data_IF_163288440606
#
_entry.id   IF_163288440606
#
_cell.length_a   1.000
_cell.length_b   1.000
_cell.length_c   1.000
_cell.angle_alpha   90.00
_cell.angle_beta   90.00
_cell.angle_gamma   90.00
#
_symmetry.space_group_name_H-M   'P 1'
#
loop_
_entity.id
_entity.type
_entity.pdbx_description
1 polymer ?
#
# COMPACT_ATOMS: atom_id res chain seq x y z
N UNK A 1 31.32 34.94 -19.61
CA UNK A 1 31.68 34.88 -18.55
C UNK A 1 31.17 34.24 -17.18
N UNK A 2 29.98 34.21 -16.73
CA UNK A 2 29.20 33.86 -15.41
C UNK A 2 29.17 32.24 -15.26
N UNK A 3 28.80 31.98 -16.51
CA UNK A 3 28.41 30.47 -17.47
C UNK A 3 29.70 29.57 -17.49
N UNK A 4 30.97 30.34 -17.79
CA UNK A 4 32.23 29.65 -17.99
C UNK A 4 32.92 29.05 -16.43
N UNK A 5 32.99 30.55 -16.32
CA UNK A 5 33.30 29.83 -14.65
C UNK A 5 32.83 29.21 -13.73
N UNK A 6 31.01 28.98 -13.82
CA UNK A 6 30.33 27.96 -13.15
C UNK A 6 31.05 26.59 -13.96
N UNK A 7 30.35 26.64 -15.18
CA UNK A 7 30.96 25.08 -15.96
C UNK A 7 32.36 24.50 -15.52
N UNK A 8 33.37 25.23 -15.58
CA UNK A 8 34.88 24.90 -15.24
C UNK A 8 34.91 24.50 -13.40
N UNK A 9 34.10 25.21 -12.69
CA UNK A 9 34.01 24.41 -11.03
C UNK A 9 33.15 23.24 -11.47
N UNK A 10 32.24 23.27 -11.98
CA UNK A 10 31.22 21.84 -12.26
C UNK A 10 32.17 20.98 -12.71
N UNK A 11 33.02 21.39 -13.64
CA UNK A 11 33.63 19.97 -14.45
C UNK A 11 34.95 19.95 -13.37
N UNK A 12 35.40 20.75 -12.30
CA UNK A 12 36.32 20.25 -11.44
C UNK A 12 36.01 19.43 -10.13
N UNK A 13 34.69 19.85 -9.95
CA UNK A 13 33.57 19.50 -9.11
C UNK A 13 33.14 17.46 -9.47
N UNK A 14 33.04 17.69 -10.59
CA UNK A 14 32.74 16.22 -11.37
C UNK A 14 34.14 15.57 -11.53
N UNK A 15 34.64 15.88 -12.30
CA UNK A 15 36.34 15.41 -12.05
C UNK A 15 36.72 14.73 -10.55
N UNK A 16 36.41 15.74 -9.44
CA UNK A 16 36.96 14.83 -8.23
C UNK A 16 35.81 14.01 -7.82
N UNK A 17 34.62 14.07 -7.71
CA UNK A 17 33.76 13.33 -7.30
C UNK A 17 33.59 11.85 -8.13
N UNK A 18 34.08 11.94 -9.18
CA UNK A 18 34.38 10.64 -10.65
C UNK A 18 35.38 10.65 -9.76
N UNK A 19 36.57 10.88 -9.33
CA UNK A 19 37.54 9.85 -9.10
C UNK A 19 37.52 9.24 -7.92
N UNK A 20 36.69 9.93 -6.34
CA UNK A 20 36.28 9.56 -5.72
C UNK A 20 35.51 8.44 -5.16
N UNK A 21 34.40 8.43 -6.40
CA UNK A 21 32.92 7.41 -6.46
C UNK A 21 33.88 6.28 -7.35
N UNK A 22 34.55 5.90 -8.10
CA UNK A 22 35.30 5.43 -8.50
C UNK A 22 36.56 4.52 -7.65
N UNK A 23 37.73 5.52 -6.85
CA UNK A 23 37.93 4.82 -6.02
C UNK A 23 36.91 4.17 -4.73
N UNK A 24 36.04 4.53 -4.20
CA UNK A 24 35.09 4.10 -3.12
C UNK A 24 34.15 2.92 -4.25
N UNK A 25 34.07 2.60 -5.74
CA UNK A 25 33.32 1.53 -6.67
C UNK A 25 34.03 0.37 -6.62
N UNK A 26 35.75 0.95 -7.09
CA UNK A 26 36.54 -0.28 -6.92
C UNK A 26 37.10 -0.82 -6.03
N UNK A 27 37.29 -0.17 -4.87
CA UNK A 27 37.42 -0.72 -3.53
C UNK A 27 36.11 -1.49 -2.95
N UNK A 28 36.38 -3.27 -3.06
CA UNK A 28 35.53 -4.35 -2.62
C UNK A 28 35.72 -4.29 -1.52
N UNK A 29 36.66 -3.75 -0.38
CA UNK A 29 36.97 -3.67 0.69
C UNK A 29 35.35 -2.37 1.32
N UNK A 30 35.55 -1.52 0.94
CA UNK A 30 34.46 -0.35 1.06
C UNK A 30 33.06 -0.76 0.67
N UNK A 31 33.03 -1.47 -0.36
CA UNK A 31 31.76 -1.98 -0.99
C UNK A 31 30.91 -3.15 -0.11
N UNK A 32 32.00 -4.26 0.59
CA UNK A 32 31.96 -5.41 1.14
C UNK A 32 31.20 -4.94 2.51
N UNK A 33 32.38 -4.04 3.18
CA UNK A 33 32.42 -4.00 4.60
C UNK A 33 31.69 -2.88 4.87
N UNK A 34 31.06 -1.91 3.90
CA UNK A 34 29.92 -0.80 4.51
C UNK A 34 28.56 -1.69 4.02
N UNK A 35 28.57 -2.61 3.20
CA UNK A 35 27.10 -3.00 3.21
C UNK A 35 26.91 -4.34 4.41
N UNK A 36 27.73 -4.77 4.63
CA UNK A 36 27.56 -5.70 5.47
C UNK A 36 27.67 -5.17 7.05
N UNK A 37 27.98 -3.98 7.25
CA UNK A 37 27.87 -2.61 8.30
C UNK A 37 26.66 -2.14 8.15
N UNK A 38 26.17 -1.67 7.27
CA UNK A 38 24.60 -1.10 6.66
C UNK A 38 23.95 -1.97 7.53
N UNK A 39 24.08 -3.61 6.53
CA UNK A 39 23.22 -4.97 7.37
C UNK A 39 22.97 -5.17 8.26
N UNK A 40 24.12 -5.09 9.21
CA UNK A 40 24.39 -5.07 10.62
C UNK A 40 23.38 -4.27 11.15
N UNK A 41 23.47 -2.90 11.21
CA UNK A 41 22.84 -1.86 11.54
C UNK A 41 21.26 -1.45 11.18
N UNK A 42 20.68 -2.43 9.99
CA UNK A 42 19.43 -2.48 9.66
C UNK A 42 18.72 -3.86 10.79
N UNK A 43 19.34 -4.48 10.71
CA UNK A 43 19.51 -5.87 11.84
C UNK A 43 18.49 -5.85 13.13
N UNK A 44 20.35 -4.55 13.63
CA UNK A 44 20.14 -4.48 14.81
C UNK A 44 18.69 -3.68 15.34
N UNK A 45 18.55 -2.51 14.34
CA UNK A 45 17.63 -1.66 14.51
C UNK A 45 16.24 -2.49 14.47
N UNK A 46 15.98 -3.16 12.79
CA UNK A 46 14.77 -4.15 13.34
C UNK A 46 14.60 -5.11 14.48
N UNK A 47 16.03 -5.42 15.08
CA UNK A 47 15.52 -6.12 16.10
C UNK A 47 15.10 -5.27 17.48
N UNK A 48 16.16 -3.74 17.45
CA UNK A 48 15.62 -3.17 18.85
C UNK A 48 13.98 -2.77 18.43
N UNK A 49 13.44 -2.46 17.39
CA UNK A 49 12.13 -2.07 17.17
C UNK A 49 10.88 -3.22 17.57
N UNK A 50 11.41 -4.02 17.22
CA UNK A 50 10.51 -5.54 17.72
C UNK A 50 10.75 -5.76 18.93
N UNK A 51 11.75 -5.21 19.90
CA UNK A 51 12.30 -5.45 21.33
C UNK A 51 10.81 -4.56 21.76
N UNK A 52 10.70 -3.31 21.60
CA UNK A 52 9.91 -2.20 21.83
C UNK A 52 8.53 -2.48 21.82
N UNK A 53 8.62 -2.58 20.63
CA UNK A 53 6.93 -3.13 20.45
C UNK A 53 6.56 -4.24 21.28
N UNK A 54 7.46 -5.14 21.53
CA UNK A 54 7.14 -6.61 22.20
C UNK A 54 6.99 -5.56 23.94
N UNK A 55 8.13 -4.50 24.58
CA UNK A 55 8.03 -4.19 25.85
C UNK A 55 6.61 -3.53 25.99
N UNK A 56 6.47 -2.62 25.05
CA UNK A 56 4.95 -2.04 24.90
C UNK A 56 3.85 -2.86 25.21
N UNK A 57 3.83 -3.96 23.98
CA UNK A 57 2.65 -5.07 24.31
C UNK A 57 2.77 -5.56 25.34
N UNK A 58 3.98 -6.59 25.85
CA UNK A 58 3.81 -6.37 27.01
C UNK A 58 3.03 -5.83 28.65
N UNK A 59 3.13 -4.34 28.36
CA UNK A 59 2.51 -3.47 29.07
C UNK A 59 1.55 -3.16 28.84
N UNK A 60 0.81 -3.26 27.94
CA UNK A 60 -0.39 -3.28 27.47
C UNK A 60 -0.68 -2.06 27.07
N UNK A 61 0.32 -1.77 26.44
CA UNK A 61 0.35 -0.19 25.20
C UNK A 61 -0.13 -0.35 23.71
N UNK A 62 -0.88 -0.20 23.34
CA UNK A 62 -1.52 -0.39 21.59
C UNK A 62 -0.26 -0.05 21.00
N UNK A 63 0.08 -0.44 20.78
CA UNK A 63 1.49 0.61 19.54
C UNK A 63 0.92 0.43 18.53
N UNK A 64 1.63 1.45 17.44
CA UNK A 64 1.31 2.30 16.13
C UNK A 64 0.85 1.11 15.44
N UNK A 65 1.49 0.18 15.00
CA UNK A 65 1.20 -0.70 14.27
C UNK A 65 -0.17 -1.62 14.39
N UNK A 66 -0.35 -1.74 15.47
CA UNK A 66 -1.64 -2.31 15.84
C UNK A 66 -2.83 -1.49 16.03
N UNK A 67 -2.57 -0.23 16.11
CA UNK A 67 -3.77 1.60 15.86
C UNK A 67 -3.55 1.14 14.32
N UNK A 68 -2.60 0.81 13.21
CA UNK A 68 -2.83 0.62 11.45
C UNK A 68 -3.46 -0.22 11.32
N UNK A 69 -2.85 -1.25 11.84
CA UNK A 69 -4.14 -2.86 11.50
C UNK A 69 -5.80 -2.68 11.79
N UNK A 70 -5.72 -2.36 13.61
CA UNK A 70 -7.47 -1.99 13.60
C UNK A 70 -7.97 -1.13 12.65
N UNK A 71 -7.19 0.03 12.25
CA UNK A 71 -7.78 1.14 11.44
C UNK A 71 -8.25 0.51 9.85
N UNK A 72 -7.17 -0.64 9.32
CA UNK A 72 -7.48 -1.53 8.24
C UNK A 72 -8.15 -1.82 8.23
N UNK A 73 -8.52 -2.80 9.39
CA UNK A 73 -9.65 -3.95 9.47
C UNK A 73 -10.96 -3.20 9.53
N UNK A 74 -11.10 -1.99 10.33
CA UNK A 74 -12.42 -1.43 10.22
C UNK A 74 -12.55 -0.56 8.54
N UNK A 75 -11.89 0.08 8.40
CA UNK A 75 -11.96 0.55 7.15
C UNK A 75 -12.35 -1.22 6.06
N UNK A 76 -12.04 -2.12 5.95
CA UNK A 76 -12.29 -3.33 5.57
C UNK A 76 -13.66 -3.92 6.00
N UNK A 77 -13.76 -3.76 7.27
CA UNK A 77 -15.62 -4.31 7.16
C UNK A 77 -16.61 -3.16 7.04
N UNK A 78 -16.08 -2.19 6.79
CA UNK A 78 -17.13 -0.26 6.45
C UNK A 78 -17.44 -0.96 4.40
N UNK A 79 -16.42 -0.97 4.09
CA UNK A 79 -16.28 -1.79 2.89
C UNK A 79 -17.86 -2.58 2.48
N UNK A 80 -17.11 -3.99 3.47
CA UNK A 80 -18.22 -5.35 3.12
C UNK A 80 -19.65 -4.44 3.69
N UNK A 81 -19.95 -3.66 4.52
CA UNK A 81 -21.30 -3.14 5.13
C UNK A 81 -21.43 -2.42 3.78
N UNK A 82 -20.71 -1.56 3.41
CA UNK A 82 -21.77 -0.82 2.16
C UNK A 82 -21.96 -1.84 0.81
N UNK A 83 -20.93 -2.85 0.72
CA UNK A 83 -21.18 -4.03 -0.85
C UNK A 83 -22.36 -4.70 0.08
N UNK A 84 -22.75 -4.82 0.89
CA UNK A 84 -24.00 -5.54 1.98
C UNK A 84 -25.31 -4.68 1.58
N UNK A 85 -25.35 -3.55 1.91
CA UNK A 85 -26.19 -2.56 2.00
C UNK A 85 -26.70 -2.36 0.39
N UNK A 86 -26.13 -2.00 -0.47
CA UNK A 86 -25.66 -2.41 -2.02
C UNK A 86 -26.86 -3.58 -2.65
N UNK A 87 -26.00 -4.58 -1.90
CA UNK A 87 -27.29 -6.25 -2.42
C UNK A 87 -28.26 -6.37 -1.92
N UNK A 88 -28.68 -5.92 -0.95
CA UNK A 88 -30.31 -5.59 -0.27
C UNK A 88 -31.00 -4.72 -0.87
N UNK A 89 -30.35 -3.55 -1.22
CA UNK A 89 -31.04 -2.43 -1.92
C UNK A 89 -31.52 -3.12 -3.74
N UNK A 90 -30.43 -3.92 -4.08
CA UNK A 90 -31.11 -4.39 -5.43
C UNK A 90 -32.04 -5.40 -5.24
N UNK A 91 -31.44 -6.50 -4.23
CA UNK A 91 -32.82 -7.41 -4.31
C UNK A 91 -34.22 -7.01 -3.39
N UNK A 92 -34.29 -5.90 -2.69
CA UNK A 92 -35.71 -5.30 -2.53
C UNK A 92 -35.83 -4.59 -3.70
N UNK A 93 -35.40 -4.26 -4.87
CA UNK A 93 -35.83 -3.79 -6.23
C UNK A 93 -36.02 -4.73 -7.01
N UNK A 94 -35.46 -5.86 -7.25
CA UNK A 94 -35.60 -7.13 -7.68
C UNK A 94 -37.38 -7.74 -7.24
N UNK A 95 -37.31 -7.85 -6.04
CA UNK A 95 -38.33 -8.27 -5.23
C UNK A 95 -39.87 -7.56 -5.82
N UNK A 96 -39.53 -6.09 -5.73
CA UNK A 96 -40.85 -5.05 -6.03
C UNK A 96 -41.03 -5.27 -7.37
N UNK A 97 -40.32 -5.27 -8.45
CA UNK A 97 -40.42 -5.62 -10.19
C UNK A 97 -40.82 -6.88 -10.38
N UNK A 98 -41.02 -7.87 -9.48
CA UNK A 98 -41.60 -9.23 -9.97
C UNK A 98 -43.23 -9.11 -9.25
N UNK A 99 -43.24 -8.18 -8.18
CA UNK A 99 -44.76 -8.17 -7.83
C UNK A 99 -45.23 -7.45 -9.03
N UNK A 100 -45.02 -6.77 -9.64
CA UNK A 100 -45.85 -5.73 -10.55
C UNK A 100 -45.79 -6.41 -12.07
N UNK A 101 -45.39 -7.35 -12.10
CA UNK A 101 -45.59 -8.45 -13.34
C UNK A 101 -47.08 -8.32 -13.72
N UNK A 102 -47.76 -7.96 -14.79
CA UNK A 102 -49.14 -8.26 -15.04
C UNK A 102 -49.48 -9.84 -15.69
N UNK A 103 -49.79 -10.53 -14.21
CA UNK A 103 -50.43 -12.28 -15.20
C UNK A 103 -50.86 -11.73 -16.64
N UNK A 104 -50.26 -12.39 -17.75
CA UNK A 104 -50.87 -12.41 -18.65
C UNK A 104 -51.75 -12.56 -19.11
N UNK A 105 -52.70 -12.04 -19.93
CA UNK A 105 -53.91 -12.29 -20.13
C UNK A 105 -53.69 -13.60 -21.07
N UNK A 106 -54.31 -14.44 -21.00
CA UNK A 106 -54.91 -15.93 -21.52
C UNK A 106 -55.47 -15.63 -22.72
N UNK A 107 -54.67 -15.14 -24.07
CA UNK A 107 -55.67 -15.21 -25.24
C UNK A 107 -55.32 -17.01 -26.00
N UNK A 108 -56.23 -16.88 -26.85
CA UNK A 108 -56.46 -18.65 -27.45
C UNK A 108 -57.19 -19.80 -26.40
N UNK A 109 -58.14 -20.05 -26.64
CA UNK A 109 -58.61 -20.62 -28.22
C UNK A 109 -59.57 -21.13 -27.84
N UNK A 110 -61.11 -20.88 -28.59
CA UNK A 110 -61.37 -21.55 -29.90
C UNK A 110 -62.89 -21.24 -30.19
N UNK A 111 -63.02 -20.06 -31.28
CA UNK A 111 -63.64 -20.91 -32.21
C UNK A 111 -65.13 -21.15 -32.28
N UNK A 112 -66.07 -20.69 -32.41
CA UNK A 112 -66.70 -20.39 -33.91
C UNK A 112 -67.76 -22.04 -34.03
N UNK A 113 -68.60 -21.87 -33.99
CA UNK A 113 -69.93 -22.56 -34.95
C UNK A 113 -71.10 -22.84 -33.82
#
# INVERSE_FOLDING_TARGET
MLWETWKKGFDAWENTTAKYMESVLKNPMVLGSSGAMLTAAMKGKAAYEKAAANWWSAWGLPTRHDQERSLHVLNKLESRILDLEEKLAELADQGADQKGAPRGKNKGHDARS
#
